data_IF_125556594555
#
_entry.id   IF_125556594555
#
_cell.length_a   1.000
_cell.length_b   1.000
_cell.length_c   1.000
_cell.angle_alpha   90.00
_cell.angle_beta   90.00
_cell.angle_gamma   90.00
#
_symmetry.space_group_name_H-M   'P 1'
#
loop_
_entity.id
_entity.type
_entity.pdbx_description
1 polymer ?
#
# COMPACT_ATOMS: atom_id res chain seq x y z
N UNK A 1 -15.35 81.70 -8.74
CA UNK A 1 -16.85 82.21 -8.59
C UNK A 1 -17.81 80.61 -9.04
N UNK A 2 -18.53 80.78 -8.86
CA UNK A 2 -19.59 79.45 -9.29
C UNK A 2 -19.33 78.00 -8.03
N UNK A 3 -20.51 77.92 -6.75
CA UNK A 3 -20.71 77.25 -5.75
C UNK A 3 -20.96 75.90 -6.54
N UNK A 4 -20.92 74.79 -6.14
CA UNK A 4 -22.20 73.77 -6.48
C UNK A 4 -21.82 72.99 -5.05
N UNK A 5 -22.91 73.35 -4.49
CA UNK A 5 -23.46 71.85 -3.42
C UNK A 5 -23.89 70.30 -3.79
N UNK A 6 -23.52 69.67 -3.41
CA UNK A 6 -23.80 68.39 -3.41
C UNK A 6 -24.74 68.02 -2.25
N UNK A 7 -26.35 67.58 -2.53
CA UNK A 7 -26.88 67.03 -1.28
C UNK A 7 -26.34 65.52 -1.01
N UNK A 8 -26.53 65.47 -0.08
CA UNK A 8 -26.08 63.90 0.55
C UNK A 8 -27.55 63.12 0.81
N UNK A 9 -28.05 62.26 -0.29
CA UNK A 9 -29.16 61.20 -0.16
C UNK A 9 -28.63 59.84 0.62
N UNK A 10 -29.24 59.74 1.78
CA UNK A 10 -28.85 58.78 2.88
C UNK A 10 -29.58 57.57 2.74
N UNK A 11 -29.34 56.67 1.52
CA UNK A 11 -30.22 55.12 1.72
C UNK A 11 -29.18 54.02 2.77
N UNK A 12 -29.78 53.81 3.65
CA UNK A 12 -29.25 52.57 4.31
C UNK A 12 -30.23 51.52 3.56
N UNK A 13 -29.64 50.57 3.13
CA UNK A 13 -30.06 49.12 2.79
C UNK A 13 -29.03 48.58 3.76
N UNK A 14 -29.83 47.93 5.11
CA UNK A 14 -29.30 46.50 5.96
C UNK A 14 -29.18 45.43 4.68
N UNK A 15 -28.25 45.13 4.33
CA UNK A 15 -28.48 43.74 4.20
C UNK A 15 -27.88 42.78 4.92
N UNK A 16 -29.07 42.30 5.66
CA UNK A 16 -28.90 41.02 6.14
C UNK A 16 -28.27 40.06 4.95
N UNK A 17 -27.08 39.64 5.49
CA UNK A 17 -26.78 38.20 4.55
C UNK A 17 -26.92 37.00 5.67
N UNK A 18 -27.98 36.62 5.62
CA UNK A 18 -28.52 35.07 5.96
C UNK A 18 -27.37 34.57 4.92
N UNK A 19 -26.37 33.88 5.73
CA UNK A 19 -25.65 32.72 5.92
C UNK A 19 -26.38 31.70 6.16
N UNK A 20 -27.23 30.98 4.68
CA UNK A 20 -27.71 30.07 4.93
C UNK A 20 -26.11 28.63 5.08
N UNK A 21 -25.82 28.10 5.59
CA UNK A 21 -25.65 27.14 5.81
C UNK A 21 -26.31 26.16 5.16
N UNK A 22 -26.50 25.98 3.46
CA UNK A 22 -26.68 25.18 2.65
C UNK A 22 -25.89 23.88 3.13
N UNK A 23 -26.02 23.26 4.01
CA UNK A 23 -25.78 21.73 4.12
C UNK A 23 -25.02 20.90 3.37
N UNK A 24 -24.00 21.12 2.15
CA UNK A 24 -23.82 20.15 1.42
C UNK A 24 -23.62 18.73 1.90
N UNK A 25 -24.51 17.92 1.02
CA UNK A 25 -24.29 16.70 1.06
C UNK A 25 -22.58 15.97 1.63
N UNK A 26 -22.66 15.58 2.85
CA UNK A 26 -21.44 14.80 3.15
C UNK A 26 -21.11 13.87 1.92
N UNK A 27 -19.90 14.13 1.82
CA UNK A 27 -18.78 13.33 0.42
C UNK A 27 -19.00 12.04 0.95
N UNK A 28 -19.26 11.10 -0.09
CA UNK A 28 -19.64 9.73 0.07
C UNK A 28 -17.78 9.25 1.34
N UNK A 29 -17.11 9.61 1.05
CA UNK A 29 -15.68 9.53 1.43
C UNK A 29 -15.86 10.17 2.99
N UNK A 30 -16.47 10.99 3.24
CA UNK A 30 -16.84 11.59 4.86
C UNK A 30 -17.58 11.08 5.42
N UNK A 31 -18.42 10.03 4.62
CA UNK A 31 -19.59 9.34 5.22
C UNK A 31 -19.18 8.07 5.32
N UNK A 32 -18.01 7.19 4.53
CA UNK A 32 -17.64 5.99 4.60
C UNK A 32 -16.75 6.60 6.26
N UNK A 33 -15.66 7.22 6.18
CA UNK A 33 -14.79 7.74 7.38
C UNK A 33 -16.18 7.77 8.75
N UNK A 34 -16.97 8.27 8.78
CA UNK A 34 -17.85 8.85 10.19
C UNK A 34 -18.35 7.18 10.04
N UNK A 35 -18.38 6.44 9.31
CA UNK A 35 -19.55 5.35 9.89
C UNK A 35 -18.17 4.10 9.88
N UNK A 36 -17.06 4.20 10.07
CA UNK A 36 -15.74 3.27 10.43
C UNK A 36 -15.85 3.02 12.01
N UNK A 37 -16.19 1.77 12.25
CA UNK A 37 -15.92 1.49 13.87
C UNK A 37 -14.90 0.81 14.49
N UNK A 38 -13.70 1.20 13.26
CA UNK A 38 -12.36 0.59 13.56
C UNK A 38 -12.09 1.76 14.60
N UNK A 39 -11.16 0.99 15.48
CA UNK A 39 -10.48 1.66 16.79
C UNK A 39 -9.17 2.18 16.49
N UNK A 40 -9.74 3.87 16.72
CA UNK A 40 -8.60 5.07 16.50
C UNK A 40 -7.71 5.31 18.13
N UNK A 41 -8.01 4.63 18.64
CA UNK A 41 -7.25 4.96 19.96
C UNK A 41 -6.08 4.03 19.84
N UNK A 42 -4.86 5.03 19.47
CA UNK A 42 -3.60 3.95 19.68
C UNK A 42 -3.14 2.64 20.85
N UNK A 43 -3.20 3.46 22.02
CA UNK A 43 -3.02 2.55 23.06
C UNK A 43 -3.86 1.68 23.40
N UNK A 44 -5.04 1.42 22.99
CA UNK A 44 -6.05 0.06 22.69
C UNK A 44 -5.22 -0.50 21.36
N UNK A 45 -5.06 -0.12 20.39
CA UNK A 45 -4.11 -0.26 19.25
C UNK A 45 -3.26 -1.28 19.63
N UNK A 46 -2.25 -1.01 20.57
CA UNK A 46 -0.96 -1.50 20.96
C UNK A 46 -1.24 -2.70 21.78
N UNK A 47 -2.41 -2.20 22.76
CA UNK A 47 -2.63 -3.27 23.35
C UNK A 47 -2.78 -4.74 22.39
N UNK A 48 -4.30 -4.45 21.58
CA UNK A 48 -4.56 -5.53 21.21
C UNK A 48 -3.60 -6.06 20.77
N UNK A 49 -2.61 -5.61 19.28
CA UNK A 49 -1.62 -5.75 18.78
C UNK A 49 -0.95 -6.87 19.76
N UNK A 50 -0.27 -6.51 21.28
CA UNK A 50 0.26 -7.54 21.86
C UNK A 50 -0.11 -8.18 22.49
N UNK A 51 -1.37 -8.49 22.77
CA UNK A 51 -2.46 -9.13 22.97
C UNK A 51 -2.38 -10.51 22.14
N UNK A 52 -2.85 -10.45 20.82
CA UNK A 52 -2.51 -11.18 19.42
C UNK A 52 -1.26 -11.91 19.22
N UNK A 53 -0.37 -11.51 19.09
CA UNK A 53 1.35 -11.58 19.21
C UNK A 53 1.57 -12.70 20.05
N UNK A 54 1.29 -12.36 21.50
CA UNK A 54 1.77 -13.25 22.67
C UNK A 54 1.27 -13.65 22.66
N UNK A 55 -0.33 -14.66 22.01
CA UNK A 55 -1.02 -15.44 22.15
C UNK A 55 -0.14 -16.49 20.57
N UNK A 56 -0.39 -16.06 19.90
CA UNK A 56 -0.92 -16.49 18.12
C UNK A 56 0.75 -16.31 17.61
N UNK A 57 1.50 -15.44 17.71
CA UNK A 57 2.73 -15.79 17.04
C UNK A 57 3.77 -16.93 17.29
N UNK A 58 3.72 -17.04 18.69
CA UNK A 58 4.76 -18.61 18.69
C UNK A 58 4.07 -19.54 18.22
N UNK A 59 2.72 -19.96 18.17
CA UNK A 59 1.72 -21.15 17.24
C UNK A 59 2.19 -20.94 15.77
N UNK A 60 2.35 -20.19 15.42
CA UNK A 60 2.22 -19.82 13.90
C UNK A 60 4.10 -20.00 13.01
N UNK A 61 4.65 -19.98 13.92
CA UNK A 61 6.12 -19.98 13.58
C UNK A 61 6.46 -21.30 13.11
N UNK A 62 6.16 -22.18 12.41
CA UNK A 62 6.20 -22.92 11.40
C UNK A 62 6.80 -23.53 10.13
N UNK A 63 7.76 -24.26 9.84
CA UNK A 63 8.17 -24.60 8.48
C UNK A 63 7.46 -24.16 7.61
N UNK A 64 6.46 -24.71 7.71
CA UNK A 64 5.28 -24.37 6.50
C UNK A 64 3.93 -23.28 6.73
N UNK A 65 4.41 -22.28 7.61
CA UNK A 65 3.68 -21.08 7.29
C UNK A 65 5.26 -19.77 6.82
N UNK A 66 6.20 -20.63 7.23
CA UNK A 66 7.75 -19.80 6.99
C UNK A 66 7.85 -20.30 5.05
N UNK A 67 7.49 -21.14 4.71
CA UNK A 67 7.27 -21.34 3.24
C UNK A 67 6.43 -20.86 2.61
N UNK A 68 5.28 -20.69 3.22
CA UNK A 68 4.25 -19.77 2.56
C UNK A 68 4.37 -18.49 2.32
N UNK A 69 5.47 -17.44 3.80
CA UNK A 69 5.29 -16.47 3.64
C UNK A 69 6.39 -16.35 2.68
N UNK A 70 7.70 -17.23 2.06
CA UNK A 70 8.38 -16.55 1.09
C UNK A 70 7.63 -16.76 -0.29
N UNK A 71 6.45 -17.52 -0.65
CA UNK A 71 5.26 -17.15 -1.11
C UNK A 71 4.50 -16.25 -1.58
N UNK A 72 4.54 -15.34 -0.83
CA UNK A 72 4.02 -13.86 -0.22
C UNK A 72 5.18 -12.63 -0.10
N UNK A 73 6.16 -12.79 -0.33
CA UNK A 73 7.61 -12.09 -0.89
C UNK A 73 6.92 -11.39 -2.30
N UNK A 74 7.75 -10.41 -2.18
CA UNK A 74 7.51 -9.08 -3.33
C UNK A 74 9.24 -8.95 -3.46
N UNK A 75 9.88 -9.68 -4.12
CA UNK A 75 11.46 -9.75 -3.91
C UNK A 75 11.93 -7.94 -4.58
N UNK A 76 11.92 -7.30 -3.77
CA UNK A 76 12.17 -5.62 -3.76
C UNK A 76 13.57 -5.19 -4.30
N UNK A 77 14.06 -4.95 -5.13
CA UNK A 77 14.98 -3.72 -5.48
C UNK A 77 14.97 -2.48 -5.82
N UNK A 78 14.91 -1.59 -4.96
CA UNK A 78 14.44 0.10 -5.34
C UNK A 78 15.89 1.18 -5.09
N UNK A 79 16.74 0.45 -5.11
CA UNK A 79 18.16 1.05 -4.76
C UNK A 79 18.15 2.41 -6.01
N UNK A 80 19.03 3.63 -5.67
CA UNK A 80 18.98 4.88 -6.47
C UNK A 80 20.26 4.09 -7.57
N UNK A 81 21.12 3.47 -7.42
CA UNK A 81 22.27 2.77 -8.06
C UNK A 81 22.25 1.60 -8.32
N UNK A 82 20.49 1.72 -8.65
CA UNK A 82 20.12 0.33 -9.49
C UNK A 82 20.21 0.35 -11.25
N UNK A 83 20.55 -0.73 -11.96
CA UNK A 83 21.13 -0.54 -13.62
C UNK A 83 20.17 -1.63 -13.87
N UNK A 84 19.72 -1.84 -15.38
CA UNK A 84 19.39 -2.62 -15.99
C UNK A 84 20.71 -4.07 -15.53
N UNK A 85 21.84 -4.38 -15.60
CA UNK A 85 22.50 -5.18 -15.44
C UNK A 85 22.07 -5.69 -14.05
N UNK A 86 22.13 -4.76 -13.01
CA UNK A 86 22.04 -4.91 -11.51
C UNK A 86 20.90 -5.94 -11.52
N UNK A 87 19.51 -5.14 -12.03
CA UNK A 87 18.48 -5.87 -12.17
C UNK A 87 18.11 -7.13 -12.40
N UNK A 88 18.53 -7.44 -14.19
CA UNK A 88 18.52 -8.77 -14.62
C UNK A 88 19.58 -9.71 -13.60
N UNK A 89 20.51 -9.33 -12.76
CA UNK A 89 21.27 -10.30 -12.17
C UNK A 89 20.13 -10.63 -10.84
N UNK A 90 19.41 -9.81 -10.25
CA UNK A 90 18.56 -9.75 -9.29
C UNK A 90 17.43 -10.84 -9.43
N UNK A 91 16.95 -10.60 -10.97
CA UNK A 91 15.52 -11.66 -11.23
C UNK A 91 16.68 -12.98 -11.55
N UNK A 92 17.89 -13.05 -12.05
CA UNK A 92 18.42 -14.49 -12.91
C UNK A 92 18.26 -15.44 -11.20
N UNK A 93 18.44 -14.75 -10.05
CA UNK A 93 17.99 -15.59 -8.57
C UNK A 93 17.08 -16.11 -8.49
N UNK A 94 16.01 -15.65 -8.89
CA UNK A 94 14.31 -16.19 -8.94
C UNK A 94 14.51 -17.19 -9.94
N UNK A 95 14.89 -17.26 -11.26
CA UNK A 95 15.20 -17.96 -12.22
C UNK A 95 16.05 -19.05 -11.47
N UNK A 96 17.18 -19.04 -10.96
CA UNK A 96 17.99 -20.17 -10.18
C UNK A 96 17.19 -20.81 -9.11
N UNK A 97 16.51 -20.08 -8.46
CA UNK A 97 16.01 -20.48 -7.21
C UNK A 97 14.93 -22.17 -7.42
N UNK A 98 14.07 -21.55 -9.23
CA UNK A 98 12.90 -22.07 -9.30
C UNK A 98 13.82 -23.36 -9.36
N UNK A 99 14.96 -23.70 -10.38
CA UNK A 99 15.67 -24.59 -11.00
C UNK A 99 16.48 -25.74 -10.00
N UNK A 100 16.55 -24.76 -8.81
CA UNK A 100 17.81 -25.31 -7.65
C UNK A 100 17.18 -26.09 -6.51
N UNK A 101 15.29 -25.63 -6.75
CA UNK A 101 14.82 -25.79 -5.51
C UNK A 101 13.09 -25.89 -6.13
N UNK A 102 12.52 -27.09 -7.04
CA UNK A 102 11.57 -27.33 -7.60
C UNK A 102 10.43 -27.60 -6.63
N UNK A 103 11.06 -28.28 -5.31
CA UNK A 103 9.92 -28.45 -4.23
C UNK A 103 9.48 -27.12 -3.40
N UNK A 104 10.09 -26.45 -3.99
CA UNK A 104 9.48 -24.80 -2.76
C UNK A 104 8.60 -24.08 -4.19
N UNK A 105 7.76 -23.01 -3.85
CA UNK A 105 7.29 -22.06 -4.15
C UNK A 105 8.07 -21.10 -3.99
N UNK A 106 8.40 -20.22 -5.25
CA UNK A 106 9.12 -19.30 -5.38
C UNK A 106 8.31 -17.84 -4.86
N UNK A 107 9.18 -16.95 -4.73
CA UNK A 107 8.60 -15.87 -4.35
C UNK A 107 7.32 -15.15 -5.09
N UNK A 108 6.52 -14.05 -4.28
CA UNK A 108 4.65 -13.91 -5.30
C UNK A 108 5.43 -12.94 -6.64
N UNK A 109 6.37 -12.44 -6.32
CA UNK A 109 6.89 -10.94 -7.36
C UNK A 109 8.17 -10.42 -6.96
N UNK A 110 8.88 -10.09 -8.69
CA UNK A 110 10.38 -9.12 -8.70
C UNK A 110 9.51 -7.69 -8.39
N UNK A 111 9.71 -6.80 -7.49
CA UNK A 111 9.40 -5.32 -7.28
C UNK A 111 10.96 -4.52 -8.02
N UNK A 112 10.25 -3.63 -8.84
CA UNK A 112 11.38 -2.69 -8.94
C UNK A 112 10.58 -1.62 -9.31
N UNK A 113 11.75 -0.63 -10.11
CA UNK A 113 11.51 0.93 -10.15
C UNK A 113 10.63 0.65 -11.95
N UNK A 114 10.00 1.72 -11.76
CA UNK A 114 8.61 1.18 -13.77
C UNK A 114 9.69 1.20 -14.90
N UNK A 115 10.72 1.81 -14.89
CA UNK A 115 11.80 1.94 -15.91
C UNK A 115 12.21 0.37 -15.87
N UNK A 116 12.39 -0.33 -15.31
CA UNK A 116 12.83 -1.39 -14.89
C UNK A 116 12.33 -2.95 -15.69
N UNK A 117 10.79 -2.55 -15.73
CA UNK A 117 9.85 -3.73 -16.05
C UNK A 117 10.06 -4.40 -17.02
N UNK A 118 10.40 -3.88 -18.87
CA UNK A 118 11.15 -4.30 -19.81
C UNK A 118 11.98 -5.40 -19.19
N UNK A 119 13.03 -4.86 -18.51
CA UNK A 119 14.35 -5.98 -18.12
C UNK A 119 13.85 -7.02 -17.04
N UNK A 120 12.99 -6.86 -16.35
CA UNK A 120 12.82 -7.95 -15.29
C UNK A 120 11.70 -8.92 -16.19
N UNK A 121 10.63 -8.67 -16.98
CA UNK A 121 9.80 -8.98 -17.82
C UNK A 121 11.02 -10.10 -19.21
N UNK A 122 11.90 -9.29 -19.82
CA UNK A 122 12.70 -9.84 -20.85
C UNK A 122 13.85 -10.89 -19.76
N UNK A 123 13.97 -11.03 -19.07
CA UNK A 123 14.99 -11.84 -18.12
C UNK A 123 14.46 -12.88 -17.18
N UNK A 124 12.86 -12.96 -16.45
CA UNK A 124 12.01 -13.53 -15.52
C UNK A 124 11.71 -14.71 -16.72
N UNK A 125 12.01 -16.05 -16.45
CA UNK A 125 11.80 -17.24 -17.00
C UNK A 125 10.58 -18.23 -16.23
N UNK A 126 10.82 -17.88 -14.69
CA UNK A 126 9.55 -18.28 -14.38
C UNK A 126 8.43 -17.73 -14.27
N UNK A 127 6.94 -18.43 -14.53
CA UNK A 127 5.74 -18.36 -15.23
C UNK A 127 4.79 -17.71 -13.75
N UNK A 128 5.18 -18.23 -12.83
CA UNK A 128 4.13 -17.95 -11.53
C UNK A 128 4.93 -17.05 -10.45
N UNK A 129 5.59 -16.20 -10.96
CA UNK A 129 6.22 -14.74 -10.06
C UNK A 129 5.71 -13.52 -11.16
N UNK A 130 5.37 -12.67 -10.20
CA UNK A 130 4.58 -11.50 -10.75
C UNK A 130 5.92 -10.26 -11.25
N UNK A 131 5.67 -9.67 -12.40
CA UNK A 131 6.48 -8.11 -12.11
C UNK A 131 5.77 -6.85 -11.80
N UNK A 132 6.15 -6.78 -10.56
CA UNK A 132 5.29 -5.43 -9.70
C UNK A 132 6.52 -4.46 -10.05
N UNK A 133 5.87 -3.09 -10.07
CA UNK A 133 6.31 -1.51 -10.54
C UNK A 133 5.96 -0.68 -8.82
N UNK A 134 6.94 -0.29 -8.85
CA UNK A 134 6.93 1.60 -7.65
C UNK A 134 6.66 1.98 -9.49
N UNK A 135 5.59 2.95 -9.11
CA UNK A 135 5.20 3.98 -10.32
C UNK A 135 4.42 5.76 -9.80
N UNK A 136 4.23 6.36 -10.46
CA UNK A 136 3.40 7.27 -10.15
C UNK A 136 4.10 8.54 -9.54
N UNK A 137 5.54 8.87 -9.48
CA UNK A 137 6.44 9.33 -8.88
C UNK A 137 6.83 8.77 -8.00
N UNK A 138 7.07 7.33 -7.45
CA UNK A 138 7.45 7.27 -6.24
C UNK A 138 8.75 7.68 -5.81
N UNK A 139 9.46 8.20 -4.49
CA UNK A 139 8.44 7.77 -3.20
C UNK A 139 7.42 8.87 -2.96
N UNK A 140 7.53 9.93 -3.64
CA UNK A 140 6.99 11.22 -3.03
C UNK A 140 5.54 11.26 -3.66
N UNK A 141 5.13 10.97 -4.47
CA UNK A 141 4.01 10.84 -5.35
C UNK A 141 3.77 12.68 -6.04
N UNK A 142 4.59 13.24 -5.71
CA UNK A 142 4.29 14.80 -6.30
C UNK A 142 5.06 15.05 -7.31
N UNK A 143 3.96 15.14 -8.37
CA UNK A 143 4.01 15.32 -10.38
C UNK A 143 2.55 15.27 -10.24
N UNK A 144 2.49 15.80 -11.52
CA UNK A 144 1.15 16.29 -11.94
C UNK A 144 0.64 14.75 -12.65
N UNK A 145 -0.45 14.54 -12.95
CA UNK A 145 -1.45 13.45 -12.87
C UNK A 145 -0.97 12.92 -14.03
N UNK A 146 -0.92 13.96 -15.13
CA UNK A 146 -0.73 13.46 -16.68
C UNK A 146 0.61 12.58 -16.80
N UNK A 147 1.94 13.15 -15.61
CA UNK A 147 3.24 12.24 -15.38
C UNK A 147 3.38 11.03 -14.85
N UNK A 148 2.52 11.06 -14.07
CA UNK A 148 1.93 9.56 -13.10
C UNK A 148 1.45 8.97 -14.13
N UNK A 149 0.23 8.81 -14.91
CA UNK A 149 -0.49 8.33 -16.08
C UNK A 149 0.43 7.57 -17.00
N UNK A 150 1.04 8.54 -17.57
CA UNK A 150 2.22 8.28 -18.82
C UNK A 150 3.49 7.45 -18.01
N UNK A 151 4.04 7.20 -16.73
CA UNK A 151 4.86 6.22 -16.18
C UNK A 151 4.04 5.34 -16.24
N UNK A 152 2.99 5.08 -15.70
CA UNK A 152 2.51 3.89 -14.96
C UNK A 152 2.18 3.18 -16.48
N UNK A 153 1.08 3.81 -17.74
CA UNK A 153 1.03 3.25 -18.88
C UNK A 153 2.01 2.63 -19.72
N UNK A 154 3.35 3.61 -19.89
CA UNK A 154 4.56 2.54 -20.06
C UNK A 154 5.05 1.21 -19.02
N UNK A 155 5.15 1.19 -17.93
CA UNK A 155 5.56 0.35 -17.12
C UNK A 155 4.27 -0.73 -17.37
N UNK A 156 3.46 -0.59 -17.60
CA UNK A 156 2.14 -1.72 -18.03
C UNK A 156 2.87 -2.22 -19.58
N UNK A 157 3.41 -1.05 -20.56
CA UNK A 157 3.67 -1.34 -22.23
C UNK A 157 4.91 -2.47 -21.76
N UNK A 158 5.54 -2.17 -20.94
CA UNK A 158 6.52 -3.05 -20.74
C UNK A 158 6.46 -4.18 -19.57
N UNK A 159 5.45 -4.58 -19.40
CA UNK A 159 5.16 -6.01 -19.00
C UNK A 159 5.18 -5.71 -17.49
N UNK A 160 4.95 -4.97 -16.91
CA UNK A 160 4.41 -4.66 -15.48
C UNK A 160 3.05 -5.75 -15.51
N UNK A 161 3.17 -6.73 -14.40
CA UNK A 161 1.92 -7.55 -13.89
C UNK A 161 0.79 -6.47 -12.85
N UNK A 162 1.55 -5.78 -12.24
CA UNK A 162 1.31 -5.09 -10.56
C UNK A 162 2.12 -3.93 -10.00
N UNK A 163 1.09 -2.82 -10.01
CA UNK A 163 1.89 -1.58 -9.90
C UNK A 163 1.61 -1.20 -8.28
N UNK A 164 2.19 -0.53 -7.77
CA UNK A 164 2.10 0.14 -6.44
C UNK A 164 2.45 1.55 -6.43
N UNK A 165 1.63 2.69 -5.84
CA UNK A 165 1.57 3.43 -6.00
C UNK A 165 1.57 4.73 -4.86
N UNK A 166 2.22 5.45 -4.36
CA UNK A 166 2.22 6.12 -3.07
C UNK A 166 1.02 7.51 -3.08
N UNK A 167 -0.43 6.82 -1.92
CA UNK A 167 -1.17 8.13 -1.89
C UNK A 167 -0.18 9.98 -1.45
N UNK A 168 -1.36 10.46 -1.94
CA UNK A 168 -0.59 12.09 -1.89
C UNK A 168 -0.93 12.29 -0.65
N UNK A 169 0.24 12.41 0.06
CA UNK A 169 -0.06 12.72 1.35
C UNK A 169 -0.51 14.20 1.53
N UNK A 170 -0.21 15.19 0.39
CA UNK A 170 -0.43 16.52 0.26
C UNK A 170 -1.96 16.64 0.29
N UNK A 171 -2.79 16.33 -0.64
CA UNK A 171 -4.05 16.40 -0.58
C UNK A 171 -4.60 15.24 0.83
N UNK A 172 -4.22 14.12 0.92
CA UNK A 172 -4.72 13.72 2.33
C UNK A 172 -4.58 14.90 3.72
N UNK A 173 -3.30 15.52 3.65
CA UNK A 173 -3.47 16.44 5.27
C UNK A 173 -4.22 17.63 4.89
N UNK A 174 -4.42 18.22 3.61
CA UNK A 174 -5.28 19.20 3.11
C UNK A 174 -7.09 18.49 3.34
N UNK A 175 -6.83 17.82 3.47
CA UNK A 175 -8.39 17.05 3.46
C UNK A 175 -9.36 16.94 1.96
N UNK A 176 -8.92 17.38 1.07
CA UNK A 176 -8.51 17.35 -0.69
C UNK A 176 -9.21 16.30 -0.95
N UNK A 177 -10.08 15.17 -0.33
CA UNK A 177 -10.13 13.62 -0.58
C UNK A 177 -10.78 13.22 -1.82
N UNK A 178 -11.22 14.67 -2.68
CA UNK A 178 -11.69 14.38 -3.90
C UNK A 178 -10.87 14.27 -4.67
N UNK A 179 -10.05 15.54 -5.06
CA UNK A 179 -8.48 14.86 -5.78
C UNK A 179 -7.89 13.86 -5.10
N UNK A 180 -7.41 13.42 -4.15
CA UNK A 180 -6.78 12.42 -3.73
C UNK A 180 -7.58 10.85 -4.29
N UNK A 181 -8.78 10.82 -4.06
CA UNK A 181 -9.68 9.71 -4.93
C UNK A 181 -9.97 9.60 -6.13
N UNK A 182 -9.69 10.56 -6.79
CA UNK A 182 -9.75 11.54 -8.54
C UNK A 182 -8.25 10.71 -9.05
N UNK A 183 -7.64 10.93 -8.22
CA UNK A 183 -5.91 10.33 -8.74
C UNK A 183 -5.48 9.22 -8.65
N UNK A 184 -6.47 8.57 -7.26
CA UNK A 184 -6.02 7.13 -7.48
C UNK A 184 -7.01 6.11 -8.24
N UNK A 185 -8.14 7.03 -9.03
CA UNK A 185 -9.18 5.99 -9.84
C UNK A 185 -8.58 6.39 -11.39
N UNK A 186 -8.00 7.55 -11.64
CA UNK A 186 -7.29 7.70 -12.92
C UNK A 186 -6.42 6.84 -13.21
N UNK A 187 -5.46 6.44 -12.26
CA UNK A 187 -4.60 5.67 -12.45
C UNK A 187 -5.05 4.07 -12.38
N UNK A 188 -5.75 3.85 -11.78
CA UNK A 188 -6.48 2.66 -11.72
C UNK A 188 -6.86 2.17 -12.83
N UNK A 189 -7.25 2.98 -13.37
CA UNK A 189 -8.24 3.27 -14.82
C UNK A 189 -7.06 2.82 -16.06
N UNK A 190 -5.97 3.18 -15.92
CA UNK A 190 -4.76 2.64 -16.99
C UNK A 190 -4.48 1.47 -16.18
N UNK A 191 -4.40 1.20 -15.10
CA UNK A 191 -3.34 -0.21 -14.26
C UNK A 191 -4.51 -1.38 -14.93
N UNK A 192 -6.04 -0.85 -15.13
CA UNK A 192 -7.01 -1.60 -15.81
C UNK A 192 -7.46 -2.69 -14.95
N UNK A 193 -7.31 -4.23 -14.79
CA UNK A 193 -7.42 -5.43 -14.28
C UNK A 193 -6.64 -5.68 -13.16
N UNK A 194 -5.58 -5.51 -13.85
CA UNK A 194 -4.09 -5.56 -13.14
C UNK A 194 -4.52 -5.00 -11.50
N UNK A 195 -3.78 -5.74 -10.29
CA UNK A 195 -3.31 -5.25 -8.88
C UNK A 195 -2.98 -3.78 -9.04
N UNK A 196 -3.72 -3.17 -8.21
CA UNK A 196 -3.16 -1.60 -7.83
C UNK A 196 -2.88 -1.43 -6.31
N UNK A 197 -1.53 -1.36 -6.24
CA UNK A 197 -1.56 -1.37 -4.47
C UNK A 197 -1.50 -0.03 -4.01
N UNK A 198 -1.98 0.54 -3.44
CA UNK A 198 -1.54 1.81 -2.58
C UNK A 198 -0.79 2.29 -1.23
N UNK A 199 0.32 2.67 -1.57
CA UNK A 199 1.01 3.12 -0.29
C UNK A 199 0.52 4.28 0.46
N UNK A 200 0.48 3.62 2.02
CA UNK A 200 -0.08 4.45 2.62
C UNK A 200 0.90 5.97 3.41
N UNK A 201 1.97 5.09 3.43
CA UNK A 201 3.30 5.75 3.93
C UNK A 201 2.79 5.86 5.63
N UNK A 202 2.75 4.73 6.50
CA UNK A 202 2.06 4.73 7.41
C UNK A 202 3.27 5.48 8.55
N UNK A 203 4.28 5.20 8.24
CA UNK A 203 5.33 5.85 9.07
C UNK A 203 5.46 7.56 8.94
N UNK A 204 4.41 8.38 7.92
CA UNK A 204 4.51 9.45 8.18
C UNK A 204 2.81 10.21 8.97
N UNK A 205 2.41 9.21 8.31
CA UNK A 205 0.88 9.41 8.83
C UNK A 205 0.60 9.06 10.44
N UNK A 206 1.52 8.15 11.27
CA UNK A 206 1.66 7.62 12.34
C UNK A 206 0.36 7.21 13.39
N UNK A 207 -0.38 7.91 13.86
CA UNK A 207 -1.57 7.64 13.84
C UNK A 207 -2.72 6.92 13.49
N UNK A 208 -3.39 5.51 14.53
CA UNK A 208 -4.20 4.86 13.92
C UNK A 208 -5.02 5.85 13.16
N UNK A 209 -5.77 6.94 13.28
CA UNK A 209 -6.73 7.67 12.91
C UNK A 209 -6.63 7.45 11.57
N UNK A 210 -5.28 8.39 11.41
CA UNK A 210 -5.21 8.78 10.26
C UNK A 210 -4.85 7.56 9.13
N UNK A 211 -4.24 6.65 9.79
CA UNK A 211 -4.02 4.97 8.73
C UNK A 211 -5.43 4.30 8.46
N UNK A 212 -6.40 4.26 9.45
CA UNK A 212 -7.77 4.71 9.01
C UNK A 212 -8.37 5.09 7.68
N UNK A 213 -8.21 6.66 8.09
CA UNK A 213 -8.40 7.22 7.25
C UNK A 213 -8.01 7.05 5.78
N UNK A 214 -6.72 7.12 5.63
CA UNK A 214 -5.80 6.99 4.40
C UNK A 214 -6.45 5.61 3.81
N UNK A 215 -6.75 4.46 4.38
CA UNK A 215 -7.00 2.79 3.97
C UNK A 215 -8.50 3.47 3.23
N UNK A 216 -9.27 3.88 3.99
CA UNK A 216 -10.80 4.00 3.52
C UNK A 216 -10.68 4.82 2.23
N UNK A 217 -10.13 5.63 2.18
CA UNK A 217 -9.93 6.36 0.90
C UNK A 217 -9.41 5.91 -0.08
N UNK A 218 -8.47 4.84 0.00
CA UNK A 218 -7.70 3.99 -0.79
C UNK A 218 -8.79 3.01 -1.32
N UNK A 219 -9.01 2.32 -0.78
CA UNK A 219 -10.20 1.24 -1.24
C UNK A 219 -11.29 2.18 -1.41
N UNK A 220 -12.19 2.77 -1.38
CA UNK A 220 -13.06 3.54 -1.50
C UNK A 220 -12.65 4.23 -3.16
N UNK A 221 -11.28 4.34 -3.31
CA UNK A 221 -10.65 4.99 -4.76
C UNK A 221 -10.74 3.78 -5.74
N UNK A 222 -10.78 2.30 -5.23
CA UNK A 222 -10.62 1.43 -6.55
C UNK A 222 -9.39 0.81 -6.31
N UNK A 223 -8.47 0.89 -5.24
CA UNK A 223 -7.26 0.21 -5.30
C UNK A 223 -7.56 -1.32 -4.74
N UNK A 224 -6.75 -2.57 -4.98
CA UNK A 224 -6.82 -3.59 -4.87
C UNK A 224 -6.21 -4.24 -3.45
N UNK A 225 -5.21 -3.41 -3.22
CA UNK A 225 -4.09 -3.76 -2.37
C UNK A 225 -3.84 -2.30 -1.44
N UNK A 226 -4.17 -2.27 0.28
CA UNK A 226 -3.64 -1.05 0.69
C UNK A 226 -2.20 -1.69 1.46
N UNK A 227 -1.13 -0.89 0.95
CA UNK A 227 0.57 -1.04 1.71
C UNK A 227 1.01 0.18 2.45
N UNK A 228 1.79 -0.69 3.25
CA UNK A 228 2.41 0.32 4.63
C UNK A 228 2.90 1.17 3.90
N UNK A 229 3.92 1.10 3.53
CA UNK A 229 5.76 1.73 3.22
C UNK A 229 6.09 1.88 2.36
N UNK A 230 6.57 2.86 1.53
CA UNK A 230 7.65 3.38 0.91
C UNK A 230 8.71 2.75 0.72
N UNK A 231 9.52 1.81 2.26
CA UNK A 231 10.51 1.81 2.61
C UNK A 231 11.77 3.19 2.63
N UNK A 232 11.90 4.29 2.03
CA UNK A 232 12.86 5.06 1.45
C UNK A 232 12.68 6.24 2.82
N UNK A 233 12.24 6.72 2.98
CA UNK A 233 12.61 8.05 3.88
C UNK A 233 11.67 7.89 5.19
N UNK A 234 10.64 7.66 5.53
CA UNK A 234 9.96 7.18 6.71
C UNK A 234 9.68 5.96 7.32
N UNK A 235 9.82 5.58 9.03
CA UNK A 235 9.64 4.62 8.90
C UNK A 235 8.91 3.43 8.21
N UNK A 236 9.28 2.17 8.37
CA UNK A 236 8.43 1.04 7.85
C UNK A 236 7.12 0.62 8.28
N UNK A 237 6.86 -0.69 8.09
CA UNK A 237 5.95 -1.66 8.80
C UNK A 237 5.71 -1.20 10.23
N UNK A 238 4.47 -1.32 10.79
CA UNK A 238 4.39 -1.62 12.11
C UNK A 238 3.37 -2.74 12.19
N UNK A 239 3.34 -3.68 13.33
CA UNK A 239 2.40 -4.60 13.46
C UNK A 239 0.66 -3.48 14.32
N UNK A 240 1.09 -2.33 14.38
CA UNK A 240 -0.03 -1.61 15.00
C UNK A 240 -0.72 -0.66 13.50
N UNK A 241 0.16 -0.39 12.61
CA UNK A 241 -0.59 0.13 11.10
C UNK A 241 -0.79 -1.32 10.36
N UNK A 242 -0.61 -2.44 10.64
CA UNK A 242 -0.67 -3.66 9.96
C UNK A 242 -2.60 -4.23 10.52
N UNK A 243 -2.67 -4.09 11.55
CA UNK A 243 -4.01 -3.99 12.94
C UNK A 243 -5.19 -3.34 12.18
N UNK A 244 -4.95 -2.21 12.71
CA UNK A 244 -5.79 -1.05 11.56
C UNK A 244 -6.15 -1.08 10.12
N UNK A 245 -4.96 -1.41 9.45
CA UNK A 245 -5.37 -1.54 7.94
C UNK A 245 -5.87 -3.19 7.75
N UNK A 246 -5.99 -3.91 8.31
CA UNK A 246 -6.67 -4.92 8.37
C UNK A 246 -7.85 -4.89 9.17
N UNK A 247 -8.31 -4.43 10.13
CA UNK A 247 -9.35 -4.17 10.31
C UNK A 247 -10.97 -3.32 9.45
N UNK A 248 -9.89 -2.39 8.57
CA UNK A 248 -10.49 -1.48 7.26
C UNK A 248 -11.22 -2.53 6.17
N UNK A 249 -10.09 -3.24 6.01
CA UNK A 249 -10.33 -4.36 5.15
C UNK A 249 -11.18 -5.28 5.22
N UNK A 250 -11.31 -5.67 6.63
CA UNK A 250 -12.30 -6.66 7.40
C UNK A 250 -13.69 -5.96 7.47
N UNK A 251 -13.86 -4.52 7.32
CA UNK A 251 -14.93 -3.55 7.75
C UNK A 251 -15.63 -3.56 6.37
N UNK A 252 -14.55 -3.27 5.13
CA UNK A 252 -14.79 -2.96 3.89
C UNK A 252 -15.38 -4.11 2.82
N UNK A 253 -14.81 -5.19 3.53
CA UNK A 253 -15.18 -6.75 3.04
C UNK A 253 -16.39 -6.75 3.36
N UNK A 254 -17.17 -6.66 4.59
CA UNK A 254 -18.68 -6.79 5.00
C UNK A 254 -19.31 -5.84 4.47
N UNK A 255 -18.53 -4.87 4.31
CA UNK A 255 -20.12 -4.20 3.63
C UNK A 255 -20.30 -3.86 2.49
N UNK A 256 -19.13 -4.40 1.65
CA UNK A 256 -19.13 -4.16 0.23
C UNK A 256 -19.00 -5.80 -0.57
N UNK A 257 -18.73 -6.82 -0.18
CA UNK A 257 -18.14 -8.25 -0.40
C UNK A 257 -17.04 -8.14 -1.45
N UNK A 258 -16.34 -6.98 -1.50
CA UNK A 258 -15.05 -7.13 -2.40
C UNK A 258 -13.99 -7.21 -1.36
N UNK A 259 -13.32 -8.25 -1.69
CA UNK A 259 -11.84 -8.41 -1.22
C UNK A 259 -10.65 -7.43 -1.62
N UNK A 260 -10.43 -6.87 -0.75
CA UNK A 260 -9.02 -5.88 -0.72
C UNK A 260 -7.54 -6.64 0.33
N UNK A 261 -6.50 -6.73 -0.59
CA UNK A 261 -5.09 -7.19 -0.07
C UNK A 261 -4.72 -6.43 0.79
N UNK A 262 -3.52 -6.82 1.98
CA UNK A 262 -2.23 -6.24 2.31
C UNK A 262 -1.70 -6.32 2.24
N UNK A 263 -0.43 -5.65 1.60
CA UNK A 263 0.79 -5.57 1.60
C UNK A 263 1.74 -4.91 3.26
N UNK A 264 2.75 -5.47 3.84
CA UNK A 264 3.26 -4.97 4.88
C UNK A 264 5.12 -4.81 4.04
N UNK A 265 5.22 -3.51 3.81
CA UNK A 265 6.60 -3.37 3.53
C UNK A 265 7.52 -2.27 4.38
N UNK A 266 8.72 -2.22 4.37
CA UNK A 266 9.84 -1.46 5.15
C UNK A 266 10.42 -2.20 6.37
N UNK A 267 11.36 -2.77 6.59
CA UNK A 267 12.33 -2.78 7.74
C UNK A 267 11.95 -4.15 8.18
N UNK A 268 11.21 -4.97 7.35
CA UNK A 268 10.76 -6.67 7.61
C UNK A 268 12.14 -7.76 6.96
N UNK A 269 12.70 -7.89 7.95
CA UNK A 269 13.96 -9.23 7.41
C UNK A 269 14.14 -10.32 7.89
N UNK A 270 13.43 -10.38 9.23
CA UNK A 270 13.97 -11.61 10.13
C UNK A 270 12.44 -12.86 9.76
N UNK A 271 12.29 -13.96 9.87
CA UNK A 271 11.33 -14.82 9.92
C UNK A 271 10.33 -14.81 10.95
N UNK A 272 10.75 -14.09 12.16
CA UNK A 272 9.90 -13.68 13.49
C UNK A 272 9.31 -12.50 13.08
N UNK A 273 9.79 -11.05 12.67
CA UNK A 273 8.97 -10.40 11.93
C UNK A 273 7.87 -11.14 11.02
N UNK A 274 8.40 -11.63 9.79
CA UNK A 274 7.31 -12.15 8.82
C UNK A 274 5.97 -12.72 9.30
N UNK A 275 6.47 -13.68 10.77
CA UNK A 275 5.67 -14.40 11.09
C UNK A 275 4.22 -13.50 12.28
N UNK A 276 5.02 -12.22 12.66
CA UNK A 276 3.89 -11.63 13.05
C UNK A 276 2.98 -10.68 12.25
N UNK A 277 3.12 -10.53 11.45
CA UNK A 277 2.59 -9.71 10.18
C UNK A 277 1.70 -11.22 9.81
N UNK A 278 1.79 -12.44 9.16
CA UNK A 278 1.31 -13.19 9.26
C UNK A 278 0.25 -13.77 10.28
N UNK A 279 0.38 -13.73 11.70
CA UNK A 279 -0.36 -13.80 12.76
C UNK A 279 -1.20 -12.47 12.57
N UNK A 280 -1.33 -11.47 12.56
CA UNK A 280 -2.24 -9.86 12.41
C UNK A 280 -3.28 -10.44 11.27
N UNK A 281 -2.88 -10.60 9.95
CA UNK A 281 -3.50 -10.82 9.06
C UNK A 281 -4.31 -12.21 9.39
N UNK A 282 -3.94 -13.51 10.19
CA UNK A 282 -4.77 -14.48 10.22
C UNK A 282 -5.53 -14.48 11.23
N UNK A 283 -5.50 -13.90 11.80
CA UNK A 283 -6.71 -13.29 13.08
C UNK A 283 -7.79 -12.08 12.90
N UNK A 284 -7.24 -11.27 11.88
CA UNK A 284 -7.99 -9.93 12.01
C UNK A 284 -8.78 -10.65 10.42
N UNK A 285 -8.11 -10.71 9.41
CA UNK A 285 -8.45 -10.90 8.31
C UNK A 285 -9.21 -12.55 8.16
N UNK A 286 -8.74 -13.12 8.80
CA UNK A 286 -9.09 -14.65 8.42
C UNK A 286 -8.76 -15.42 7.71
N UNK A 287 -8.44 -16.63 7.57
CA UNK A 287 -7.88 -17.64 6.46
C UNK A 287 -7.88 -17.51 5.07
N UNK A 288 -8.91 -16.87 3.97
CA UNK A 288 -9.09 -16.58 2.99
C UNK A 288 -8.38 -15.71 2.55
N UNK A 289 -7.61 -14.62 3.28
CA UNK A 289 -6.79 -13.54 3.29
C UNK A 289 -4.76 -14.47 2.98
N UNK A 290 -4.59 -15.71 3.55
CA UNK A 290 -3.75 -16.20 3.58
C UNK A 290 -3.19 -16.93 2.19
N UNK A 291 -3.32 -16.23 1.34
CA UNK A 291 -2.68 -16.98 -0.21
C UNK A 291 -1.97 -15.59 -0.44
N UNK A 292 -1.07 -15.31 -1.36
CA UNK A 292 -0.47 -14.59 -1.93
C UNK A 292 -0.70 -13.44 -2.90
N UNK A 293 -2.14 -13.95 -3.32
CA UNK A 293 -3.33 -12.80 -3.77
C UNK A 293 -4.06 -11.79 -2.93
N UNK A 294 -3.75 -11.73 -1.89
CA UNK A 294 -4.54 -10.76 -1.06
C UNK A 294 -3.37 -10.92 0.16
N UNK A 295 -2.37 -11.09 0.26
CA UNK A 295 -1.26 -11.64 1.33
C UNK A 295 0.26 -11.26 0.66
N UNK A 296 0.89 -10.07 0.86
CA UNK A 296 1.84 -9.90 0.77
C UNK A 296 3.15 -9.05 1.52
N UNK A 297 4.40 -9.67 1.36
CA UNK A 297 5.48 -8.61 2.26
C UNK A 297 6.53 -8.17 1.30
N UNK A 298 6.87 -6.72 1.12
CA UNK A 298 7.45 -6.14 0.28
C UNK A 298 8.67 -5.90 0.81
N UNK A 299 10.26 -6.72 0.74
CA UNK A 299 11.67 -6.90 1.07
C UNK A 299 12.76 -7.21 0.56
N UNK A 300 13.88 -6.84 0.87
CA UNK A 300 14.53 -7.52 0.09
C UNK A 300 15.53 -8.99 0.62
N UNK A 301 15.99 -9.09 1.65
CA UNK A 301 16.52 -10.04 2.02
C UNK A 301 15.77 -11.03 2.88
N UNK A 302 14.53 -10.88 3.57
CA UNK A 302 13.31 -11.53 4.27
C UNK A 302 13.18 -12.97 3.17
N UNK A 303 13.81 -13.48 1.91
CA UNK A 303 13.87 -14.63 1.44
C UNK A 303 14.38 -15.55 1.62
N UNK A 304 15.63 -14.78 1.73
CA UNK A 304 16.89 -15.62 2.44
C UNK A 304 16.92 -16.33 3.96
N UNK A 305 16.23 -15.23 4.90
CA UNK A 305 16.12 -15.26 6.52
C UNK A 305 14.77 -16.40 6.24
N UNK A 306 13.55 -16.35 5.51
CA UNK A 306 12.71 -17.71 5.84
C UNK A 306 13.39 -18.93 4.88
N UNK A 307 13.95 -18.98 4.27
CA UNK A 307 14.97 -20.07 3.69
C UNK A 307 15.42 -20.71 4.16
N UNK A 308 16.58 -20.03 4.99
CA UNK A 308 17.66 -20.72 5.85
C UNK A 308 16.96 -20.90 7.25
N UNK A 309 15.85 -20.70 7.14
CA UNK A 309 14.58 -21.20 8.40
C UNK A 309 14.18 -22.53 8.48
N UNK A 310 13.09 -22.32 7.43
CA UNK A 310 12.40 -23.47 7.06
C UNK A 310 13.58 -24.81 6.41
N UNK A 311 15.13 -24.71 6.24
CA UNK A 311 15.42 -26.15 5.36
C UNK A 311 16.24 -26.03 6.34
N UNK A 312 16.78 -24.95 7.24
CA UNK A 312 18.17 -25.63 8.41
C UNK A 312 19.16 -25.04 7.91
N UNK A 313 20.00 -24.78 6.63
CA UNK A 313 20.80 -24.24 6.17
C UNK A 313 21.48 -22.83 6.40
N UNK A 314 22.36 -22.77 5.83
CA UNK A 314 23.17 -21.26 5.14
C UNK A 314 22.67 -20.63 3.90
N UNK A 315 22.25 -21.37 3.25
CA UNK A 315 22.18 -20.79 1.58
C UNK A 315 21.43 -19.61 1.59
N UNK A 316 21.57 -19.13 0.63
CA UNK A 316 21.04 -17.57 0.24
C UNK A 316 20.83 -17.27 -1.04
N UNK A 317 20.18 -18.34 -1.87
CA UNK A 317 19.25 -17.97 -3.03
C UNK A 317 19.15 -16.88 -3.77
N UNK A 318 18.77 -15.76 -2.85
CA UNK A 318 17.84 -14.79 -3.22
C UNK A 318 19.19 -13.43 -3.54
#
# INVERSE_FOLDING_TARGET
>A
MSNHEHEHCGCGCEHHHDHDHEHKPMDKYMTAISQSGVTTDDAAVSAAVQEIIDKHAPENNTPEVQQFLLNCVDLTTLATDDSERSVAKFVQKVNDFDNNYPQYKNVAAICVYSNFAAVVRGTLEVTDVDVAVCSASFPASQAHIETKIAETALAIADGADEVDIVLNVGYFRDEAYEELSDEIAEIKQVVGNRPLKVILETGLLKSAEAIRRASILSMYSGCDFIKTSTGKVYPGASLEAAYVMCQCITEYYIQHGRMVGFKASGGIRTTEDAVKYYTIVKEVLGEQWLNNRYFRIGASSLANSLFQSFTGTDEKPF
#
